data_IF_670874267084
#
_entry.id   IF_670874267084
#
_cell.length_a   1.000
_cell.length_b   1.000
_cell.length_c   1.000
_cell.angle_alpha   90.00
_cell.angle_beta   90.00
_cell.angle_gamma   90.00
#
_symmetry.space_group_name_H-M   'P 1'
#
loop_
_entity.id
_entity.type
_entity.pdbx_description
1 polymer ?
#
# COMPACT_ATOMS: atom_id res chain seq x y z
N UNK A 1 -21.88 -28.43 6.87
CA UNK A 1 -22.15 -27.03 7.36
C UNK A 1 -20.71 -26.37 7.93
N UNK A 2 -19.54 -26.98 7.89
CA UNK A 2 -18.03 -26.35 8.50
C UNK A 2 -17.86 -25.83 7.05
N UNK A 3 -17.57 -26.38 5.98
CA UNK A 3 -16.82 -25.70 4.84
C UNK A 3 -17.43 -24.34 3.85
N UNK A 4 -18.75 -24.04 4.56
CA UNK A 4 -18.78 -21.99 4.25
C UNK A 4 -18.70 -21.07 4.70
N UNK A 5 -17.82 -21.28 6.08
CA UNK A 5 -17.47 -20.03 7.03
C UNK A 5 -15.81 -19.47 6.06
N UNK A 6 -15.19 -20.49 5.29
CA UNK A 6 -13.99 -19.63 5.18
C UNK A 6 -14.27 -19.35 3.61
N UNK A 7 -15.17 -19.48 2.75
CA UNK A 7 -15.46 -19.43 1.87
C UNK A 7 -16.10 -17.82 1.49
N UNK A 8 -17.15 -17.87 2.93
CA UNK A 8 -17.93 -16.61 3.38
C UNK A 8 -16.67 -15.57 3.72
N UNK A 9 -15.71 -15.78 4.33
CA UNK A 9 -14.35 -14.71 4.52
C UNK A 9 -14.33 -14.14 3.55
N UNK A 10 -13.47 -14.50 2.30
CA UNK A 10 -13.16 -14.62 1.42
C UNK A 10 -14.11 -13.42 0.41
N UNK A 11 -15.27 -13.88 0.52
CA UNK A 11 -16.37 -13.30 -0.20
C UNK A 11 -17.24 -11.74 0.21
N UNK A 12 -17.45 -11.50 1.71
CA UNK A 12 -17.60 -10.56 2.32
C UNK A 12 -17.10 -9.44 2.12
N UNK A 13 -15.61 -9.14 1.87
CA UNK A 13 -14.90 -7.85 1.69
C UNK A 13 -15.20 -7.43 0.06
N UNK A 14 -15.80 -8.23 -0.73
CA UNK A 14 -16.17 -7.82 -2.24
C UNK A 14 -17.31 -7.47 -2.30
N UNK A 15 -17.96 -7.99 -1.53
CA UNK A 15 -19.63 -7.95 -1.64
C UNK A 15 -19.99 -6.68 -0.88
N UNK A 16 -18.79 -6.14 -0.06
CA UNK A 16 -18.74 -4.99 0.89
C UNK A 16 -18.75 -3.76 -0.38
N UNK A 17 -17.37 -4.26 -0.90
CA UNK A 17 -17.36 -2.77 -2.34
C UNK A 17 -18.32 -2.52 -3.34
N UNK A 18 -19.18 -4.20 -3.86
CA UNK A 18 -20.29 -3.94 -4.56
C UNK A 18 -21.24 -2.93 -4.00
N UNK A 19 -21.64 -3.20 -2.58
CA UNK A 19 -22.34 -2.32 -2.07
C UNK A 19 -22.14 -0.87 -2.15
N UNK A 20 -21.06 -0.57 -1.45
CA UNK A 20 -20.39 0.39 -1.62
C UNK A 20 -20.56 1.61 -2.88
N UNK A 21 -20.31 0.21 -4.03
CA UNK A 21 -19.90 0.97 -5.10
C UNK A 21 -21.51 1.21 -5.91
N UNK A 22 -22.43 0.32 -5.60
CA UNK A 22 -24.30 0.28 -5.58
C UNK A 22 -24.63 1.30 -4.86
N UNK A 23 -24.27 1.79 -3.39
CA UNK A 23 -24.64 2.86 -3.08
C UNK A 23 -24.23 4.44 -3.54
N UNK A 24 -22.87 4.23 -3.82
CA UNK A 24 -21.89 5.36 -4.87
C UNK A 24 -22.64 5.69 -5.81
N UNK A 25 -22.86 5.22 -6.77
CA UNK A 25 -23.55 5.20 -8.20
C UNK A 25 -25.59 5.60 -8.04
N UNK A 26 -25.73 5.01 -6.76
CA UNK A 26 -27.10 5.85 -6.67
C UNK A 26 -26.99 7.38 -6.59
N UNK A 27 -25.87 7.60 -5.79
CA UNK A 27 -25.98 9.03 -5.25
C UNK A 27 -25.32 9.85 -6.46
N UNK A 28 -24.55 9.23 -7.32
CA UNK A 28 -23.53 9.50 -8.49
C UNK A 28 -24.28 8.73 -9.54
N UNK A 29 -25.35 9.23 -10.28
CA UNK A 29 -25.58 8.22 -11.17
C UNK A 29 -24.16 7.94 -12.62
N UNK A 30 -24.36 6.75 -13.12
CA UNK A 30 -23.71 6.57 -14.36
C UNK A 30 -23.77 8.21 -15.23
N UNK A 31 -24.27 8.45 -15.41
CA UNK A 31 -24.61 9.58 -16.28
C UNK A 31 -24.03 10.65 -16.30
N UNK A 32 -24.01 11.01 -15.68
CA UNK A 32 -23.51 12.22 -14.62
C UNK A 32 -21.24 11.85 -13.87
N UNK A 33 -21.32 10.49 -13.77
CA UNK A 33 -19.98 10.14 -14.07
C UNK A 33 -19.33 10.38 -15.65
N UNK A 34 -20.09 10.17 -16.48
CA UNK A 34 -19.75 9.80 -18.10
C UNK A 34 -19.15 11.54 -18.31
N UNK A 35 -20.82 12.10 -17.97
CA UNK A 35 -21.07 13.99 -17.99
C UNK A 35 -19.23 14.28 -17.56
N UNK A 36 -18.79 14.03 -16.40
CA UNK A 36 -18.14 14.56 -15.50
C UNK A 36 -16.49 14.00 -16.18
N UNK A 37 -16.56 13.03 -16.64
CA UNK A 37 -15.50 12.20 -17.04
C UNK A 37 -14.72 12.97 -18.74
N UNK A 38 -16.22 13.85 -19.52
CA UNK A 38 -16.08 14.53 -20.37
C UNK A 38 -14.48 15.93 -20.04
N UNK A 39 -14.45 16.31 -18.81
CA UNK A 39 -14.09 17.28 -18.10
C UNK A 39 -12.07 17.06 -18.82
N UNK A 40 -12.17 15.71 -18.26
CA UNK A 40 -10.65 15.27 -18.28
C UNK A 40 -9.78 15.81 -19.76
N UNK A 41 -8.42 16.18 -19.10
CA UNK A 41 -7.49 15.98 -20.48
C UNK A 41 -6.56 14.80 -20.45
N UNK A 42 -7.14 14.24 -21.17
CA UNK A 42 -6.83 12.87 -21.62
C UNK A 42 -5.07 12.88 -21.63
N UNK A 43 -4.49 13.55 -22.57
CA UNK A 43 -3.52 13.20 -22.37
C UNK A 43 -2.21 13.76 -21.49
N UNK A 44 -2.81 14.74 -20.75
CA UNK A 44 -2.01 15.16 -19.53
C UNK A 44 -2.38 14.02 -18.88
N UNK A 45 -3.61 13.50 -17.85
CA UNK A 45 -4.02 12.35 -17.37
C UNK A 45 -3.12 11.61 -17.44
N UNK A 46 -3.20 10.56 -18.77
CA UNK A 46 -2.58 9.07 -19.24
C UNK A 46 -0.97 9.58 -18.88
N UNK A 47 -0.37 10.69 -19.28
CA UNK A 47 1.28 10.94 -19.51
C UNK A 47 1.76 10.89 -17.73
N UNK A 48 0.84 11.94 -17.11
CA UNK A 48 0.97 11.76 -15.18
C UNK A 48 0.48 10.70 -14.70
N UNK A 49 -0.20 9.75 -15.08
CA UNK A 49 -0.56 8.54 -14.54
C UNK A 49 0.33 7.45 -15.19
N UNK A 50 1.02 7.40 -16.18
CA UNK A 50 1.97 6.50 -16.55
C UNK A 50 3.34 7.28 -15.59
N UNK A 51 3.72 8.25 -15.64
CA UNK A 51 4.82 8.85 -14.64
C UNK A 51 4.49 8.62 -12.88
N UNK A 52 3.86 8.60 -12.60
CA UNK A 52 3.49 8.12 -11.61
C UNK A 52 3.61 6.81 -11.44
N UNK A 53 3.24 5.81 -12.11
CA UNK A 53 2.98 4.57 -11.87
C UNK A 53 4.83 4.27 -11.79
N UNK A 54 5.34 4.55 -12.85
CA UNK A 54 6.73 4.48 -13.57
C UNK A 54 7.73 4.86 -12.35
N UNK A 55 7.47 6.00 -11.59
CA UNK A 55 8.23 6.20 -10.15
C UNK A 55 7.88 5.54 -9.24
N UNK A 56 6.62 5.45 -8.78
CA UNK A 56 6.46 4.70 -7.21
C UNK A 56 6.92 3.58 -8.14
N UNK A 57 6.41 2.43 -8.69
CA UNK A 57 7.18 1.38 -9.06
C UNK A 57 8.73 1.02 -9.20
N UNK A 58 9.61 1.91 -9.48
CA UNK A 58 11.32 2.25 -9.26
C UNK A 58 10.97 2.56 -7.85
N UNK A 59 10.77 3.71 -7.16
CA UNK A 59 11.23 3.81 -6.05
C UNK A 59 10.70 2.59 -5.36
N UNK A 60 9.87 1.99 -4.74
CA UNK A 60 9.33 0.79 -4.20
C UNK A 60 10.24 -0.14 -4.15
N UNK A 61 10.54 -0.76 -5.86
CA UNK A 61 11.82 -1.60 -5.89
C UNK A 61 13.10 -1.03 -5.21
N UNK A 62 13.29 0.17 -5.32
CA UNK A 62 14.42 0.27 -4.77
C UNK A 62 14.63 0.15 -3.36
N UNK A 63 13.59 0.77 -2.38
CA UNK A 63 13.34 0.35 -1.45
C UNK A 63 13.44 -1.27 -0.67
N UNK A 64 12.69 -1.97 -1.56
CA UNK A 64 12.83 -2.67 -1.30
C UNK A 64 13.70 -3.97 -1.20
N UNK A 65 14.53 -3.58 -2.38
CA UNK A 65 15.44 -4.10 -2.55
C UNK A 65 16.99 -3.92 -1.39
N UNK A 66 16.69 -2.46 -0.94
CA UNK A 66 17.64 -2.07 0.36
C UNK A 66 17.53 -2.84 1.31
N UNK A 67 16.04 -2.99 1.56
CA UNK A 67 15.35 -3.61 2.98
C UNK A 67 16.01 -5.05 2.51
N UNK A 68 15.93 -5.61 1.54
CA UNK A 68 16.46 -6.94 1.34
C UNK A 68 17.98 -7.72 1.30
N UNK A 69 18.50 -6.22 1.04
CA UNK A 69 20.00 -6.32 1.01
C UNK A 69 20.60 -6.35 2.61
N UNK A 70 20.06 -5.28 3.30
CA UNK A 70 20.07 -5.29 4.50
C UNK A 70 20.11 -6.33 5.91
N UNK A 71 18.54 -7.33 5.36
CA UNK A 71 18.42 -7.98 6.35
C UNK A 71 18.35 -9.53 5.59
N UNK A 72 18.42 -10.23 4.87
CA UNK A 72 19.26 -11.00 3.57
C UNK A 72 20.11 -11.40 2.73
N UNK A 73 20.76 -10.23 1.73
CA UNK A 73 21.51 -10.36 1.01
C UNK A 73 21.25 -9.90 -0.30
N UNK A 74 22.11 -9.36 -1.00
CA UNK A 74 22.09 -8.10 -1.73
C UNK A 74 21.73 -9.14 -2.93
N UNK A 75 20.35 -8.92 -3.84
CA UNK A 75 19.79 -8.79 -4.56
C UNK A 75 19.90 -8.15 -5.82
N UNK A 76 20.13 -8.18 -7.52
CA UNK A 76 19.98 -7.92 -8.35
C UNK A 76 18.89 -6.63 -8.47
N UNK A 77 18.98 -5.24 -8.99
CA UNK A 77 17.80 -4.34 -9.10
C UNK A 77 16.59 -5.16 -9.89
N UNK A 78 16.75 -5.63 -11.63
CA UNK A 78 15.53 -6.15 -11.70
C UNK A 78 15.29 -7.32 -11.69
N UNK A 79 16.00 -7.84 -11.08
CA UNK A 79 15.21 -8.99 -10.48
C UNK A 79 14.07 -9.05 -9.60
N UNK A 80 14.23 -7.83 -8.77
CA UNK A 80 13.11 -7.17 -7.58
C UNK A 80 12.29 -6.83 -8.52
N UNK A 81 12.73 -5.71 -9.23
CA UNK A 81 11.65 -5.25 -10.37
C UNK A 81 10.74 -6.44 -11.00
N UNK A 82 11.38 -6.97 -11.29
CA UNK A 82 10.52 -8.13 -12.11
C UNK A 82 9.54 -8.51 -11.13
N UNK A 83 10.30 -9.32 -10.14
CA UNK A 83 9.22 -9.91 -8.98
C UNK A 83 8.41 -9.12 -8.68
N UNK A 84 8.25 -7.75 -8.17
CA UNK A 84 7.32 -6.50 -8.09
C UNK A 84 6.42 -6.39 -9.54
N UNK A 85 6.69 -6.33 -10.74
CA UNK A 85 5.78 -6.73 -11.82
C UNK A 85 4.98 -7.72 -11.92
N UNK A 86 5.62 -9.27 -11.26
CA UNK A 86 4.55 -10.17 -11.71
C UNK A 86 3.32 -9.89 -10.28
N UNK A 87 3.92 -9.73 -9.22
CA UNK A 87 3.19 -9.66 -8.08
C UNK A 87 1.83 -8.57 -8.02
N UNK A 88 2.27 -7.40 -8.83
CA UNK A 88 1.40 -6.21 -9.12
C UNK A 88 0.09 -6.62 -9.86
N UNK A 89 0.14 -8.07 -10.26
CA UNK A 89 -0.85 -8.76 -10.87
C UNK A 89 -1.88 -9.32 -9.97
N UNK A 90 -1.20 -10.06 -9.07
CA UNK A 90 -1.77 -10.61 -7.86
C UNK A 90 -2.18 -9.82 -6.46
N UNK A 91 -1.78 -8.35 -6.76
CA UNK A 91 -1.73 -6.94 -5.55
C UNK A 91 -3.31 -6.34 -6.41
N UNK A 92 -3.67 -6.49 -7.40
CA UNK A 92 -5.53 -6.07 -7.79
C UNK A 92 -5.94 -6.81 -7.35
N UNK A 93 -5.63 -7.98 -7.23
CA UNK A 93 -6.93 -9.16 -6.56
C UNK A 93 -6.99 -9.18 -5.14
N UNK A 94 -5.50 -9.16 -4.57
CA UNK A 94 -5.48 -9.41 -3.21
C UNK A 94 -3.94 -9.12 -2.92
N UNK A 95 -4.06 -7.91 -1.99
CA UNK A 95 -2.04 -7.37 -1.62
C UNK A 95 -1.81 -8.36 -0.60
N UNK A 96 -2.31 -8.90 0.60
CA UNK A 96 -1.72 -10.21 1.13
C UNK A 96 -1.25 -11.39 0.56
N UNK A 97 -1.95 -11.69 -0.49
CA UNK A 97 -1.87 -12.84 -1.35
C UNK A 97 -0.33 -12.41 -2.55
N UNK A 98 -0.41 -10.87 -2.61
CA UNK A 98 1.01 -10.17 -3.45
C UNK A 98 2.35 -10.25 -2.63
N UNK A 99 2.15 -10.47 -1.38
CA UNK A 99 3.48 -10.50 -0.47
C UNK A 99 3.97 -11.73 -0.18
N UNK A 100 2.77 -12.21 0.00
CA UNK A 100 3.23 -13.98 -0.07
C UNK A 100 4.03 -14.39 -1.60
N UNK A 101 3.52 -14.32 -2.51
CA UNK A 101 3.78 -14.77 -3.74
C UNK A 101 5.30 -14.06 -4.26
N UNK A 102 5.33 -12.93 -3.82
CA UNK A 102 6.72 -11.99 -3.43
C UNK A 102 7.38 -12.69 -2.39
N UNK A 103 7.40 -13.42 -1.57
CA UNK A 103 8.05 -14.20 0.01
C UNK A 103 8.80 -15.59 -1.46
N UNK A 104 7.56 -16.49 -1.70
CA UNK A 104 7.48 -17.31 -2.49
C UNK A 104 8.79 -17.30 -3.49
N UNK A 105 8.64 -16.08 -4.22
CA UNK A 105 9.46 -16.03 -5.33
C UNK A 105 10.95 -15.85 -4.40
N UNK A 106 11.42 -15.16 -3.21
CA UNK A 106 12.45 -14.89 -2.86
C UNK A 106 12.77 -16.49 -2.21
N UNK A 107 12.29 -17.02 -1.75
CA UNK A 107 12.55 -18.31 -1.36
C UNK A 107 13.27 -19.53 -2.51
N UNK A 108 11.98 -19.48 -3.73
CA UNK A 108 12.65 -20.49 -4.48
C UNK A 108 13.96 -19.87 -5.30
N UNK A 109 14.09 -18.32 -5.74
CA UNK A 109 15.29 -18.31 -6.27
C UNK A 109 16.25 -17.66 -5.47
N UNK A 110 16.19 -17.21 -4.18
CA UNK A 110 17.21 -16.48 -3.42
C UNK A 110 17.31 -17.36 -2.34
N UNK A 111 16.26 -18.97 -2.03
CA UNK A 111 16.63 -19.76 -0.78
C UNK A 111 16.39 -18.51 0.79
N UNK A 112 16.18 -17.09 0.37
CA UNK A 112 15.54 -16.99 1.37
C UNK A 112 13.84 -17.11 2.47
N UNK A 113 14.19 -17.54 3.50
CA UNK A 113 13.26 -17.98 4.24
C UNK A 113 11.99 -16.88 3.97
N UNK A 114 10.37 -17.90 3.93
CA UNK A 114 9.02 -16.90 3.51
C UNK A 114 9.35 -16.27 4.85
N UNK A 115 9.19 -16.76 6.11
CA UNK A 115 8.25 -15.46 7.30
C UNK A 115 9.98 -15.10 7.40
N UNK A 116 11.33 -14.65 7.16
CA UNK A 116 11.82 -13.74 7.41
C UNK A 116 11.50 -12.71 6.30
N UNK A 117 11.07 -12.93 4.99
CA UNK A 117 10.69 -11.91 3.85
C UNK A 117 9.51 -11.18 3.88
N UNK A 118 8.54 -12.16 4.60
CA UNK A 118 7.25 -11.12 5.53
C UNK A 118 7.23 -10.42 6.29
N UNK A 119 8.39 -10.65 7.29
CA UNK A 119 9.00 -10.12 8.39
C UNK A 119 9.74 -8.51 7.88
N UNK A 120 10.52 -8.45 7.03
CA UNK A 120 10.68 -7.54 6.15
C UNK A 120 9.51 -6.75 5.28
N UNK A 121 8.80 -7.01 4.74
CA UNK A 121 7.26 -6.36 4.32
C UNK A 121 6.73 -5.56 5.47
N UNK A 122 6.31 -6.68 6.52
CA UNK A 122 5.95 -6.12 8.06
C UNK A 122 6.58 -4.82 8.36
N UNK A 123 8.35 -4.80 8.20
CA UNK A 123 8.97 -3.69 8.77
C UNK A 123 8.77 -2.20 7.56
N UNK A 124 8.40 -2.71 6.32
CA UNK A 124 8.12 -1.62 5.61
C UNK A 124 6.82 -0.75 6.02
N UNK A 125 5.47 -1.72 6.31
CA UNK A 125 4.15 -1.79 6.15
C UNK A 125 4.28 -0.63 8.01
N UNK A 126 4.86 -1.20 8.69
CA UNK A 126 5.05 -0.40 10.04
C UNK A 126 5.79 0.97 9.85
N UNK A 127 6.91 1.20 9.13
CA UNK A 127 7.20 2.04 8.38
C UNK A 127 6.51 3.30 7.87
N UNK A 128 5.46 2.83 6.92
CA UNK A 128 4.51 3.42 5.80
C UNK A 128 3.14 3.89 7.27
N UNK A 129 2.91 2.76 7.67
CA UNK A 129 1.74 3.24 8.74
C UNK A 129 2.33 4.70 9.91
N UNK A 130 3.52 4.78 10.03
CA UNK A 130 3.83 5.39 10.92
C UNK A 130 4.07 6.98 10.30
N UNK A 131 4.33 6.89 8.53
CA UNK A 131 4.18 8.15 7.66
C UNK A 131 2.61 8.66 7.41
N UNK A 132 1.91 7.76 7.04
CA UNK A 132 0.46 8.28 7.52
C UNK A 132 -0.19 8.49 8.61
N UNK A 133 0.51 8.20 9.88
CA UNK A 133 -0.19 8.41 10.96
C UNK A 133 0.10 10.14 11.19
N UNK A 134 1.91 10.23 11.03
CA UNK A 134 2.27 11.41 10.64
C UNK A 134 1.55 12.82 10.05
N UNK A 135 1.72 12.29 8.94
CA UNK A 135 1.19 13.45 7.80
C UNK A 135 -0.24 13.54 8.30
N UNK A 136 -1.12 12.23 8.87
CA UNK A 136 -2.65 12.55 9.30
C UNK A 136 -2.43 13.64 10.40
N UNK A 137 -1.90 13.16 11.87
CA UNK A 137 -1.97 14.28 12.73
C UNK A 137 -1.23 15.64 12.46
N UNK A 138 -0.09 15.75 11.20
CA UNK A 138 0.34 17.08 11.21
C UNK A 138 -1.14 17.76 10.62
N UNK A 139 -1.77 17.28 9.71
CA UNK A 139 -3.02 17.72 9.14
C UNK A 139 -3.92 18.11 9.89
N UNK A 140 -4.65 17.20 10.84
CA UNK A 140 -5.27 17.76 11.29
C UNK A 140 -5.01 19.07 12.48
N UNK A 141 -4.41 19.79 12.54
CA UNK A 141 -3.93 20.97 12.53
C UNK A 141 -3.62 21.76 11.58
N UNK A 142 -3.55 21.71 9.99
CA UNK A 142 -3.82 22.88 9.18
C UNK A 142 -5.22 23.17 8.59
N UNK A 143 -5.64 21.67 8.77
CA UNK A 143 -7.58 22.12 8.41
C UNK A 143 -8.60 20.77 9.26
N UNK A 144 -9.62 21.45 9.00
CA UNK A 144 -10.76 20.82 9.79
C UNK A 144 -10.94 19.56 9.07
N UNK A 145 -10.60 18.00 9.36
CA UNK A 145 -11.54 17.28 8.89
C UNK A 145 -12.82 16.50 9.29
N UNK A 146 -13.51 16.90 8.74
CA UNK A 146 -15.10 15.81 8.59
C UNK A 146 -15.80 15.71 8.26
N UNK A 147 -16.45 14.47 8.50
CA UNK A 147 -17.19 13.69 7.86
C UNK A 147 -18.56 13.70 8.33
N UNK A 148 -19.52 14.15 7.06
CA UNK A 148 -20.89 14.41 7.45
C UNK A 148 -20.98 15.36 8.27
N UNK A 149 -21.23 15.36 9.71
CA UNK A 149 -21.75 16.18 10.84
C UNK A 149 -20.74 15.65 11.80
N UNK A 150 -19.84 14.75 11.74
CA UNK A 150 -18.38 14.14 12.30
C UNK A 150 -17.10 15.03 12.36
N UNK A 151 -17.11 15.54 13.51
CA UNK A 151 -15.24 16.36 13.60
C UNK A 151 -14.44 15.09 13.88
N UNK A 152 -13.62 14.83 12.79
CA UNK A 152 -12.66 13.17 12.98
C UNK A 152 -11.28 13.76 14.02
N UNK A 153 -11.30 14.98 13.75
CA UNK A 153 -9.77 15.90 14.19
C UNK A 153 -9.29 15.40 15.70
N UNK A 154 -10.54 14.98 17.03
CA UNK A 154 -9.99 14.65 18.33
C UNK A 154 -9.85 12.79 17.67
N UNK A 155 -10.24 12.44 17.10
CA UNK A 155 -10.53 11.08 16.53
C UNK A 155 -8.79 10.21 16.14
N UNK A 156 -8.60 11.32 14.93
CA UNK A 156 -7.01 11.20 14.35
C UNK A 156 -6.33 11.55 15.35
N UNK A 157 -6.37 12.29 16.01
CA UNK A 157 -4.86 13.05 17.08
C UNK A 157 -4.72 11.59 18.22
N UNK A 158 -5.94 11.18 18.82
CA UNK A 158 -6.03 9.83 19.98
C UNK A 158 -5.74 9.08 18.96
N UNK A 159 -6.12 8.43 17.74
CA UNK A 159 -5.54 7.82 17.31
C UNK A 159 -3.63 7.03 16.55
N UNK A 160 -3.69 8.58 16.63
CA UNK A 160 -2.37 8.84 16.44
C UNK A 160 -1.19 8.73 17.72
N UNK A 161 -2.19 9.55 18.84
CA UNK A 161 -0.59 8.79 20.09
C UNK A 161 -0.99 7.59 21.02
N UNK A 162 -1.99 6.40 20.45
CA UNK A 162 -2.12 5.65 20.35
C UNK A 162 -1.33 4.64 19.71
N UNK A 163 -0.94 5.12 18.42
CA UNK A 163 0.16 4.39 17.21
C UNK A 163 1.72 4.96 17.55
N UNK A 164 1.67 6.16 18.05
CA UNK A 164 2.78 6.80 18.69
C UNK A 164 3.50 5.83 19.90
N UNK A 165 1.91 5.57 21.03
CA UNK A 165 2.42 5.05 22.45
C UNK A 165 2.75 3.51 22.11
N UNK A 166 1.79 2.97 20.86
CA UNK A 166 2.18 1.66 20.57
C UNK A 166 3.71 1.44 19.60
N UNK A 167 3.79 2.12 19.29
CA UNK A 167 5.46 1.69 18.17
C UNK A 167 6.75 2.24 19.41
N UNK A 168 6.41 2.52 20.43
CA UNK A 168 7.24 3.27 21.95
C UNK A 168 7.38 1.72 22.54
N UNK A 169 6.50 0.90 22.78
CA UNK A 169 6.51 -0.36 23.53
C UNK A 169 6.67 -0.73 22.54
N UNK A 170 6.92 -1.27 21.47
CA UNK A 170 7.21 -2.23 20.57
C UNK A 170 9.06 -2.21 20.04
N UNK A 171 9.33 -1.02 20.37
CA UNK A 171 11.14 -0.75 20.13
C UNK A 171 11.39 -1.19 21.56
N UNK A 172 10.57 -1.05 22.87
CA UNK A 172 11.18 -1.06 23.84
C UNK A 172 11.02 -2.79 24.43
N UNK A 173 10.51 -3.20 23.90
CA UNK A 173 9.76 -4.77 23.45
C UNK A 173 11.17 -5.32 22.62
N UNK A 174 11.54 -4.84 21.95
CA UNK A 174 12.58 -5.43 21.23
C UNK A 174 13.26 -5.48 21.36
N UNK A 175 13.72 -4.01 22.13
CA UNK A 175 15.08 -3.35 22.36
C UNK A 175 15.39 -3.96 24.04
N UNK A 176 14.93 -4.02 24.95
CA UNK A 176 15.03 -4.06 26.31
C UNK A 176 14.66 -6.20 26.74
N UNK A 177 15.24 -6.45 27.15
CA UNK A 177 15.03 -7.62 27.50
C UNK A 177 13.58 -8.46 28.89
N UNK A 178 12.74 -7.65 28.30
CA UNK A 178 11.44 -7.98 29.13
C UNK A 178 11.00 -9.10 28.95
N UNK A 179 11.05 -10.14 29.95
CA UNK A 179 11.04 -11.81 30.07
C UNK A 179 9.88 -11.54 30.57
N UNK A 180 8.82 -11.55 29.81
CA UNK A 180 7.27 -12.50 30.34
C UNK A 180 6.98 -13.56 29.22
N UNK A 181 6.87 -14.40 30.50
CA UNK A 181 6.62 -15.67 29.47
C UNK A 181 5.85 -16.04 28.09
N UNK A 182 4.77 -15.38 27.98
CA UNK A 182 3.80 -15.22 27.30
C UNK A 182 4.36 -14.30 26.24
N UNK A 183 4.99 -13.62 26.50
CA UNK A 183 5.86 -12.41 24.98
C UNK A 183 6.71 -13.24 24.47
N UNK A 184 7.64 -14.30 24.78
CA UNK A 184 8.44 -15.13 24.51
C UNK A 184 8.39 -15.87 23.46
N UNK A 185 6.95 -16.27 23.27
CA UNK A 185 6.21 -17.12 21.98
C UNK A 185 6.40 -15.95 20.60
N UNK A 186 5.99 -14.83 21.28
CA UNK A 186 5.63 -13.77 19.82
C UNK A 186 7.06 -13.55 19.92
N UNK A 187 8.39 -13.24 20.35
CA UNK A 187 9.99 -13.02 19.99
C UNK A 187 10.22 -14.13 19.56
N UNK A 188 10.43 -15.30 19.51
CA UNK A 188 10.49 -16.40 19.31
C UNK A 188 10.00 -16.73 17.44
N UNK A 189 9.17 -16.07 17.16
CA UNK A 189 8.05 -16.61 15.74
C UNK A 189 9.03 -15.87 15.13
N UNK A 190 8.71 -16.91 13.99
CA UNK A 190 9.70 -16.30 12.24
C UNK A 190 9.21 -15.15 11.76
N UNK A 191 7.70 -14.87 11.63
CA UNK A 191 7.36 -13.57 11.24
C UNK A 191 8.20 -12.06 12.13
N UNK A 192 8.65 -12.23 12.89
CA UNK A 192 9.05 -11.19 13.60
C UNK A 192 10.56 -10.93 14.26
N UNK A 193 11.11 -11.94 13.35
CA UNK A 193 12.65 -12.15 13.46
C UNK A 193 13.55 -11.11 12.89
N UNK A 194 12.86 -10.40 12.57
CA UNK A 194 13.39 -8.94 11.25
C UNK A 194 13.80 -7.77 13.24
N UNK A 195 12.36 -7.52 13.92
CA UNK A 195 12.11 -6.52 14.05
C UNK A 195 13.14 -6.41 15.81
N UNK A 196 13.27 -8.07 16.18
CA UNK A 196 14.63 -8.52 16.83
C UNK A 196 16.33 -7.91 16.39
N UNK A 197 16.09 -7.67 15.34
CA UNK A 197 17.29 -6.99 14.38
C UNK A 197 17.82 -5.98 14.05
N UNK A 198 16.93 -5.37 13.70
CA UNK A 198 16.29 -3.95 13.07
C UNK A 198 16.56 -2.72 14.33
N UNK A 199 17.44 -2.09 13.61
CA UNK A 199 18.06 -0.78 14.60
C UNK A 199 17.18 -0.02 14.63
N UNK A 200 17.13 0.95 15.56
CA UNK A 200 16.28 2.58 14.86
C UNK A 200 16.80 3.53 13.74
N UNK A 201 18.26 2.70 13.73
CA UNK A 201 18.90 3.55 12.09
C UNK A 201 18.11 3.12 11.19
N UNK A 202 18.08 1.66 11.14
CA UNK A 202 17.32 0.89 10.08
C UNK A 202 15.32 1.36 10.03
N UNK A 203 14.84 1.69 11.08
CA UNK A 203 13.41 2.41 10.61
C UNK A 203 13.59 3.44 10.66
N UNK A 204 14.59 4.95 10.41
CA UNK A 204 14.90 6.21 9.96
C UNK A 204 15.24 5.86 8.61
N UNK A 205 16.49 4.78 8.00
CA UNK A 205 16.92 5.04 6.78
C UNK A 205 15.53 4.54 5.91
N UNK A 206 14.64 3.55 6.24
CA UNK A 206 13.39 3.15 5.42
C UNK A 206 12.62 4.43 5.68
N UNK A 207 12.46 5.22 6.80
CA UNK A 207 11.72 6.09 6.66
C UNK A 207 11.80 7.58 5.50
N UNK A 208 13.23 7.73 5.54
CA UNK A 208 13.50 8.61 4.59
C UNK A 208 13.97 8.20 3.24
N UNK A 209 13.61 6.81 3.29
CA UNK A 209 14.22 6.39 2.04
C UNK A 209 12.44 6.39 1.33
N UNK A 210 11.34 6.32 2.11
CA UNK A 210 10.29 6.25 1.96
C UNK A 210 9.38 7.47 1.48
N UNK A 211 10.22 8.70 1.59
CA UNK A 211 10.01 9.91 1.66
C UNK A 211 8.87 10.45 0.20
N UNK A 212 10.07 9.82 -0.82
CA UNK A 212 9.59 10.45 -2.09
C UNK A 212 8.14 9.59 -2.85
N UNK A 213 8.21 7.96 -2.07
CA UNK A 213 6.76 7.46 -2.18
C UNK A 213 5.31 8.28 -2.04
N UNK A 214 5.66 8.68 -0.21
CA UNK A 214 4.37 9.29 0.31
C UNK A 214 4.51 10.63 0.15
N UNK A 215 5.15 11.40 -0.41
CA UNK A 215 5.27 12.70 -1.80
C UNK A 215 4.66 12.57 -2.74
N UNK A 216 4.99 11.63 -3.39
CA UNK A 216 4.15 11.44 -4.63
C UNK A 216 2.81 10.87 -4.76
N UNK A 217 2.21 10.54 -3.53
CA UNK A 217 1.14 9.61 -3.32
C UNK A 217 0.18 11.21 -2.93
N UNK A 218 0.43 12.19 -2.34
CA UNK A 218 0.22 13.11 -1.91
C UNK A 218 0.08 14.52 -3.32
N UNK A 219 0.82 14.82 -3.52
CA UNK A 219 0.96 15.60 -4.93
C UNK A 219 0.16 14.99 -6.17
N UNK A 220 0.26 13.45 -6.45
CA UNK A 220 -0.38 12.67 -7.40
C UNK A 220 -1.91 13.36 -7.50
N UNK A 221 -2.29 13.57 -6.16
CA UNK A 221 -3.53 13.36 -6.39
C UNK A 221 -4.00 15.04 -6.71
N UNK A 222 -3.28 16.39 -6.14
CA UNK A 222 -2.70 17.60 -6.54
C UNK A 222 -2.79 18.28 -8.07
N UNK A 223 -2.16 16.92 -8.56
CA UNK A 223 -2.12 17.13 -10.77
C UNK A 223 -3.41 16.37 -10.72
N UNK A 224 -3.83 15.33 -10.68
CA UNK A 224 -4.93 14.96 -10.80
C UNK A 224 -5.97 15.20 -10.89
N UNK A 225 -6.56 16.30 -10.08
CA UNK A 225 -6.97 17.23 -9.63
C UNK A 225 -7.45 18.41 -11.10
N UNK A 226 -6.18 18.75 -11.71
CA UNK A 226 -5.93 19.83 -12.23
C UNK A 226 -6.09 19.08 -13.80
N UNK A 227 -6.14 18.15 -14.31
CA UNK A 227 -6.17 17.31 -15.42
C UNK A 227 -7.94 17.69 -16.00
N UNK A 228 -8.69 17.70 -14.77
CA UNK A 228 -10.11 18.26 -14.83
C UNK A 228 -10.24 19.56 -15.02
N UNK A 229 -9.73 20.37 -15.00
CA UNK A 229 -9.27 22.14 -15.01
C UNK A 229 -9.88 22.38 -13.36
N UNK A 230 -9.67 21.48 -12.32
CA UNK A 230 -10.53 22.05 -11.57
C UNK A 230 -9.43 22.13 -10.28
N UNK A 231 -9.24 23.08 -9.41
CA UNK A 231 -8.44 23.16 -8.38
C UNK A 231 -8.44 22.62 -6.85
N UNK A 232 -7.92 21.98 -5.97
CA UNK A 232 -7.83 22.34 -4.44
C UNK A 232 -6.91 22.64 -3.69
N UNK A 233 -7.23 23.19 -2.95
CA UNK A 233 -5.89 24.16 -2.34
C UNK A 233 -4.79 23.02 -1.52
N UNK A 234 -3.72 22.99 -2.08
CA UNK A 234 -2.12 22.06 -1.69
C UNK A 234 -2.61 21.40 -0.13
N UNK A 235 -3.01 22.76 0.38
CA UNK A 235 -2.98 22.04 2.22
C UNK A 235 -4.21 21.35 2.71
N UNK A 236 -5.23 21.43 2.01
CA UNK A 236 -6.47 20.28 2.43
C UNK A 236 -6.04 19.19 1.55
N UNK A 237 -5.56 18.58 0.43
CA UNK A 237 -5.24 17.71 -0.17
C UNK A 237 -4.05 17.18 1.08
N UNK A 238 -3.10 18.00 1.72
CA UNK A 238 -2.00 17.22 2.02
C UNK A 238 -2.67 17.17 3.92
N UNK A 239 -3.60 18.26 4.46
CA UNK A 239 -4.37 17.42 5.48
C UNK A 239 -5.35 16.21 5.67
N UNK A 240 -6.15 15.98 4.49
CA UNK A 240 -7.51 15.17 4.06
C UNK A 240 -6.52 13.94 3.68
N UNK A 241 -5.90 13.78 2.84
CA UNK A 241 -5.40 12.71 1.98
C UNK A 241 -5.06 11.18 2.82
N UNK A 242 -4.03 11.83 3.30
CA UNK A 242 -3.41 10.75 4.64
C UNK A 242 -4.29 10.03 5.68
N UNK A 243 -5.67 10.59 5.80
CA UNK A 243 -7.11 10.03 6.65
C UNK A 243 -7.63 9.26 5.72
N UNK A 244 -7.78 9.46 4.39
CA UNK A 244 -8.31 8.74 3.09
C UNK A 244 -7.34 7.16 3.10
N UNK A 245 -6.01 7.57 3.09
CA UNK A 245 -5.12 6.11 3.18
C UNK A 245 -4.97 5.15 4.60
N UNK A 246 -5.56 6.25 5.41
CA UNK A 246 -5.76 5.45 7.13
C UNK A 246 -7.23 4.34 6.63
N UNK A 247 -8.17 5.08 6.00
CA UNK A 247 -9.57 4.65 6.13
C UNK A 247 -9.33 3.19 5.16
N UNK A 248 -8.69 3.68 3.79
CA UNK A 248 -7.98 2.45 3.11
C UNK A 248 -7.35 0.95 3.52
N UNK A 249 -6.71 1.40 4.73
CA UNK A 249 -6.32 0.18 5.49
C UNK A 249 -6.95 -0.97 6.46
N UNK A 250 -8.00 -0.07 6.75
CA UNK A 250 -8.82 -0.77 7.29
C UNK A 250 -9.63 -2.17 6.27
N UNK A 251 -9.56 -3.39 6.44
CA UNK A 251 -9.90 -4.32 5.67
C UNK A 251 -11.52 -4.35 5.57
N UNK A 252 -12.29 -3.52 5.48
CA UNK A 252 -13.89 -3.53 5.11
C UNK A 252 -13.98 -4.35 3.29
N UNK A 253 -12.85 -3.72 2.36
CA UNK A 253 -12.87 -3.75 1.02
C UNK A 253 -11.60 -4.12 0.69
N UNK A 254 -11.24 -4.90 -0.23
CA UNK A 254 -10.23 -5.26 -1.06
C UNK A 254 -9.48 -3.76 -1.71
N UNK A 255 -8.45 -3.70 -1.12
CA UNK A 255 -7.30 -2.10 -1.42
C UNK A 255 -8.55 -1.11 -0.70
N UNK A 256 -8.94 -0.82 -0.26
CA UNK A 256 -10.05 -0.06 0.32
C UNK A 256 -10.81 0.23 -0.92
N UNK A 257 -10.82 -0.30 -1.91
CA UNK A 257 -12.16 -0.06 -3.23
C UNK A 257 -13.64 0.48 -2.52
N UNK A 258 -14.14 1.28 -3.08
CA UNK A 258 -15.17 2.04 -2.53
C UNK A 258 -15.56 3.13 -1.43
N UNK A 259 -14.65 2.77 -0.11
CA UNK A 259 -14.27 3.39 0.87
C UNK A 259 -13.23 4.11 0.65
N UNK A 260 -12.42 4.41 -0.15
CA UNK A 260 -11.69 5.33 -0.15
C UNK A 260 -11.82 6.23 -1.35
N UNK A 261 -13.01 5.69 -2.12
CA UNK A 261 -13.63 6.87 -3.07
C UNK A 261 -14.24 7.39 -2.29
N UNK A 262 -15.18 6.77 -1.18
CA UNK A 262 -16.06 7.63 -0.48
C UNK A 262 -15.67 8.39 0.36
N UNK A 263 -14.59 7.98 1.14
CA UNK A 263 -13.70 9.14 1.96
C UNK A 263 -13.48 10.59 1.21
N UNK A 264 -12.67 10.10 -0.17
CA UNK A 264 -12.22 11.02 -0.82
C UNK A 264 -12.92 12.32 -1.77
N UNK A 265 -14.05 11.82 -1.81
CA UNK A 265 -15.59 12.63 -2.15
C UNK A 265 -15.60 13.65 -0.75
N UNK A 266 -16.50 12.76 0.34
CA UNK A 266 -16.79 13.54 1.61
C UNK A 266 -15.54 14.42 1.89
N UNK A 267 -14.06 14.32 2.03
CA UNK A 267 -13.12 14.73 2.28
C UNK A 267 -12.95 16.15 1.55
N UNK A 268 -12.63 15.68 0.08
CA UNK A 268 -12.20 16.68 -0.77
C UNK A 268 -12.55 17.55 -1.73
N UNK A 269 -13.81 17.29 -2.40
CA UNK A 269 -15.17 17.80 -2.52
C UNK A 269 -15.70 18.91 -1.88
N UNK A 270 -15.71 19.30 -0.81
CA UNK A 270 -15.98 20.37 -0.59
C UNK A 270 -15.29 21.29 -0.43
N UNK A 271 -13.53 21.20 -0.88
CA UNK A 271 -12.52 22.34 -0.88
C UNK A 271 -12.52 22.22 -2.57
N UNK A 272 -13.14 21.92 -3.44
CA UNK A 272 -12.93 21.97 -4.94
C UNK A 272 -13.21 23.34 -5.75
N UNK A 273 -12.87 23.92 -6.47
CA UNK A 273 -12.95 25.28 -6.85
C UNK A 273 -12.55 25.34 -8.69
N UNK A 274 -14.02 25.57 -9.03
CA UNK A 274 -13.77 24.94 -10.74
C UNK A 274 -14.95 26.35 -11.01
N UNK A 275 -14.87 27.02 -12.48
CA UNK A 275 -15.58 27.50 -13.38
C UNK A 275 -16.97 26.54 -13.82
N UNK A 276 -16.51 24.95 -13.57
CA UNK A 276 -17.53 24.34 -14.11
C UNK A 276 -18.64 24.00 -13.30
N UNK A 277 -18.82 24.32 -12.00
CA UNK A 277 -19.75 24.23 -11.06
C UNK A 277 -20.80 25.35 -11.07
N UNK A 278 -20.24 26.23 -11.72
CA UNK A 278 -21.41 27.72 -12.12
C UNK A 278 -21.87 27.42 -12.88
N UNK A 279 -22.21 26.25 -14.00
CA UNK A 279 -22.92 26.03 -15.04
C UNK A 279 -24.19 25.42 -14.34
N UNK A 280 -23.82 24.74 -12.92
CA UNK A 280 -25.02 23.43 -12.78
C UNK A 280 -24.74 21.84 -13.44
N UNK A 281 -24.04 22.09 -13.91
CA UNK A 281 -24.05 20.59 -14.64
C UNK A 281 -23.28 19.59 -14.41
N UNK A 282 -22.38 19.68 -13.61
CA UNK A 282 -21.41 18.33 -12.74
C UNK A 282 -21.54 19.02 -10.87
N UNK A 283 -21.54 18.44 -10.52
CA UNK A 283 -21.77 18.84 -8.77
C UNK A 283 -19.81 18.70 -8.44
N UNK A 284 -19.09 19.37 -7.68
CA UNK A 284 -18.20 18.85 -6.98
C UNK A 284 -17.93 17.75 -6.47
N UNK A 285 -18.86 16.78 -5.62
CA UNK A 285 -18.80 15.51 -5.28
C UNK A 285 -18.87 14.42 -7.04
N UNK A 286 -19.81 14.79 -7.63
CA UNK A 286 -19.82 13.73 -9.10
C UNK A 286 -17.97 13.80 -9.32
N UNK A 287 -17.67 15.46 -9.91
CA UNK A 287 -16.24 15.11 -10.16
C UNK A 287 -15.49 14.92 -9.22
N UNK A 288 -15.13 14.60 -8.29
CA UNK A 288 -14.56 13.69 -7.53
C UNK A 288 -14.77 12.41 -7.50
N UNK A 289 -16.12 12.23 -7.42
CA UNK A 289 -15.99 10.59 -6.87
C UNK A 289 -15.73 10.09 -8.83
N UNK A 290 -15.69 10.61 -9.85
CA UNK A 290 -15.39 10.29 -11.09
C UNK A 290 -13.60 10.34 -11.21
N UNK A 291 -13.05 11.31 -11.08
CA UNK A 291 -11.63 11.36 -10.32
C UNK A 291 -10.74 10.24 -9.92
N UNK A 292 -11.42 9.85 -9.01
CA UNK A 292 -11.30 8.56 -8.19
C UNK A 292 -11.20 7.16 -8.98
N UNK A 293 -12.37 6.92 -9.22
CA UNK A 293 -12.45 6.43 -10.30
C UNK A 293 -11.44 5.89 -11.79
N UNK A 294 -11.24 7.05 -12.09
CA UNK A 294 -10.86 6.97 -13.24
C UNK A 294 -9.33 6.88 -13.24
N UNK A 295 -8.91 7.41 -11.20
CA UNK A 295 -7.67 7.03 -10.69
C UNK A 295 -7.13 5.53 -10.73
N UNK A 296 -7.92 5.44 -10.07
CA UNK A 296 -7.99 3.70 -9.69
C UNK A 296 -7.81 2.83 -10.73
N UNK A 297 -9.01 3.12 -11.89
CA UNK A 297 -8.95 2.13 -13.72
C UNK A 297 -7.55 2.19 -13.75
N UNK A 298 -6.62 3.42 -13.99
CA UNK A 298 -5.72 4.08 -14.51
C UNK A 298 -4.44 2.76 -13.72
N UNK A 299 -4.70 2.85 -12.31
CA UNK A 299 -3.28 2.87 -11.74
C UNK A 299 -3.31 1.12 -11.95
N UNK A 300 -4.89 0.89 -11.83
CA UNK A 300 -4.86 -0.74 -11.80
C UNK A 300 -4.63 -1.41 -13.30
N UNK A 301 -4.81 -0.83 -14.61
CA UNK A 301 -4.74 -1.44 -15.80
C UNK A 301 -2.89 -1.28 -15.96
N UNK A 302 -2.31 0.04 -15.52
CA UNK A 302 -0.70 -0.03 -15.33
C UNK A 302 -0.17 -1.12 -14.94
N UNK A 303 -0.56 -1.69 -13.58
CA UNK A 303 -0.26 -2.57 -12.47
C UNK A 303 -0.45 -4.16 -13.45
N UNK A 304 -1.97 -4.31 -14.18
CA UNK A 304 -1.86 -5.16 -14.88
C UNK A 304 -0.92 -5.36 -16.01
N UNK A 305 -0.86 -4.72 -16.69
CA UNK A 305 -0.04 -4.34 -17.97
C UNK A 305 1.44 -4.50 -17.73
N UNK A 306 1.89 -4.22 -16.47
CA UNK A 306 3.31 -4.21 -16.05
C UNK A 306 3.69 -5.77 -15.65
N UNK A 307 2.26 -6.19 -14.85
CA UNK A 307 2.96 -7.72 -14.45
C UNK A 307 2.53 -8.51 -15.59
N UNK A 308 1.61 -8.45 -16.61
CA UNK A 308 1.52 -9.17 -18.03
C UNK A 308 3.14 -9.00 -18.58
N UNK A 309 3.78 -8.05 -18.51
CA UNK A 309 5.21 -8.18 -19.33
C UNK A 309 6.26 -8.70 -18.82
N UNK A 310 6.49 -8.27 -17.23
CA UNK A 310 7.07 -9.55 -16.36
C UNK A 310 6.78 -11.22 -16.27
N UNK A 311 5.71 -10.76 -16.17
CA UNK A 311 5.05 -12.43 -16.09
C UNK A 311 5.89 -13.34 -17.28
N UNK A 312 5.59 -13.04 -18.19
CA UNK A 312 6.42 -13.46 -19.73
C UNK A 312 7.75 -13.77 -19.59
N UNK A 313 8.72 -12.84 -18.70
CA UNK A 313 10.16 -13.13 -17.92
C UNK A 313 10.43 -13.54 -17.37
N UNK A 314 9.82 -13.64 -16.02
CA UNK A 314 9.97 -14.31 -14.72
C UNK A 314 10.00 -15.59 -15.00
N UNK A 315 8.89 -15.95 -15.23
CA UNK A 315 7.81 -16.98 -15.87
C UNK A 315 8.91 -18.27 -16.07
N UNK A 316 9.58 -17.93 -16.86
CA UNK A 316 10.72 -18.35 -18.00
C UNK A 316 12.16 -18.70 -16.95
N UNK A 317 12.49 -17.86 -15.79
CA UNK A 317 13.26 -18.04 -14.85
C UNK A 317 13.08 -18.93 -13.70
N UNK A 318 12.03 -18.97 -13.55
CA UNK A 318 11.64 -19.34 -12.00
C UNK A 318 11.03 -20.43 -12.23
N UNK A 319 10.90 -21.62 -13.48
CA UNK A 319 10.92 -23.13 -13.84
C UNK A 319 12.55 -23.14 -14.46
N UNK A 320 13.67 -22.70 -14.33
CA UNK A 320 15.01 -23.19 -14.61
C UNK A 320 15.04 -24.29 -13.56
N UNK A 321 15.64 -25.64 -13.75
CA UNK A 321 15.91 -26.46 -12.66
C UNK A 321 16.61 -25.54 -11.84
N UNK A 322 16.67 -25.48 -10.56
CA UNK A 322 17.74 -25.61 -9.36
C UNK A 322 18.91 -26.22 -10.15
N UNK A 323 20.37 -26.08 -10.69
CA UNK A 323 20.98 -26.43 -10.67
C UNK A 323 21.48 -27.51 -10.06
N UNK A 324 21.22 -28.83 -9.85
CA UNK A 324 21.62 -29.94 -9.31
C UNK A 324 23.43 -29.64 -8.47
N UNK A 325 23.19 -29.46 -7.54
CA UNK A 325 24.28 -28.98 -6.64
C UNK A 325 24.68 -30.69 -6.16
N UNK A 326 25.99 -30.74 -6.15
CA UNK A 326 26.27 -32.12 -6.09
C UNK A 326 26.24 -32.40 -5.04
N UNK A 327 25.51 -33.32 -4.13
CA UNK A 327 25.31 -33.36 -2.54
C UNK A 327 26.62 -33.28 -1.83
N UNK A 328 27.74 -33.37 -2.43
CA UNK A 328 28.83 -32.59 -1.35
C UNK A 328 29.46 -31.39 -1.19
N UNK A 329 28.40 -30.59 -2.36
CA UNK A 329 28.74 -29.25 -2.16
C UNK A 329 27.75 -28.22 -1.41
N UNK A 330 25.74 -29.17 -1.22
CA UNK A 330 25.29 -29.49 -0.50
C UNK A 330 25.49 -29.48 0.81
N UNK A 331 26.23 -30.61 1.54
CA UNK A 331 26.65 -30.89 2.81
C UNK A 331 27.74 -29.79 2.95
N UNK A 332 28.66 -29.42 2.30
CA UNK A 332 29.39 -28.47 3.08
C UNK A 332 28.86 -27.25 2.93
N UNK A 333 28.24 -26.70 1.94
CA UNK A 333 27.36 -25.94 2.59
C UNK A 333 26.18 -25.55 3.52
N UNK A 334 25.97 -26.38 3.91
CA UNK A 334 25.15 -26.55 4.86
C UNK A 334 25.89 -26.42 6.55
N UNK A 335 25.53 -24.83 7.11
CA UNK A 335 26.10 -24.75 8.08
C UNK A 335 26.28 -26.52 9.01
N UNK A 336 26.99 -26.19 9.58
CA UNK A 336 27.21 -27.56 10.46
C UNK A 336 26.74 -27.35 11.31
N UNK A 337 25.31 -27.74 12.01
CA UNK A 337 24.89 -27.71 13.16
C UNK A 337 25.55 -28.63 14.18
N UNK A 338 26.45 -28.14 14.83
CA UNK A 338 26.94 -29.16 15.36
C UNK A 338 26.33 -28.79 17.17
N UNK A 339 25.93 -30.32 16.90
CA UNK A 339 24.93 -30.42 17.88
C UNK A 339 24.69 -32.00 18.23
N UNK A 340 25.18 -32.72 18.99
CA UNK A 340 25.40 -33.85 19.92
C UNK A 340 23.99 -34.21 19.11
N UNK A 341 23.90 -35.36 19.40
CA UNK A 341 22.38 -36.13 19.64
C UNK A 341 22.62 -36.52 21.03
#
# INVERSE_FOLDING_TARGET
>A
MVKFLPVLKHILPWLAALAIFGYLFHLYPIAQVWKAAQYVQPLAFSLFALGYFLFIFLTDTAVTRWVIARFAKPIPFFDILGARGVTYLIMVLNYPASQAAFAYYLKRRYSIPIFHCLSMFLLIVVVDLLWVTTLGFAGSFVSTVQLGTVNLQPTIQIAALCIYVGFFLWLLFWRKKFRFPFLEKFRTHPSFSIFAQAKLSDYLSIAIMRIPIHFTLIISMYIVVQTFQTHIPFLEILAKLPVVFFIGTIPITPGGLGTTNAAMVELLAPSMVSSIFAEGKVTPAELMFTITILWVFANYVLKILSGMFFLKRISKNLFKPTPDVPLEKAEKAAPHLGGNI
#
